data_IF_937835760541
#
_entry.id   IF_937835760541
#
_cell.length_a   1.000
_cell.length_b   1.000
_cell.length_c   1.000
_cell.angle_alpha   90.00
_cell.angle_beta   90.00
_cell.angle_gamma   90.00
#
_symmetry.space_group_name_H-M   'P 1'
#
loop_
_entity.id
_entity.type
_entity.pdbx_description
1 polymer ?
#
# COMPACT_ATOMS: atom_id res chain seq x y z
N UNK A 1 -4.61 21.48 -20.61
CA UNK A 1 -4.16 20.70 -19.10
C UNK A 1 -4.32 19.64 -19.02
N UNK A 2 -3.68 18.98 -18.69
CA UNK A 2 -3.94 17.05 -18.06
C UNK A 2 -4.69 17.44 -17.16
N UNK A 3 -5.79 17.08 -16.71
CA UNK A 3 -6.55 17.04 -14.85
C UNK A 3 -5.58 15.67 -14.44
N UNK A 4 -4.69 16.37 -13.72
CA UNK A 4 -4.23 15.45 -12.63
C UNK A 4 -5.32 14.37 -11.43
N UNK A 5 -6.07 14.54 -11.87
CA UNK A 5 -7.50 13.26 -11.33
C UNK A 5 -6.97 12.10 -11.17
N UNK A 6 -6.88 11.14 -10.15
CA UNK A 6 -6.31 9.83 -10.46
C UNK A 6 -7.35 8.97 -11.08
N UNK A 7 -6.97 8.14 -12.57
CA UNK A 7 -8.13 7.82 -13.23
C UNK A 7 -8.45 6.27 -12.60
N UNK A 8 -10.04 6.63 -13.08
CA UNK A 8 -10.80 5.28 -12.58
C UNK A 8 -10.87 3.87 -13.76
N UNK A 9 -10.21 2.98 -13.21
CA UNK A 9 -9.99 2.00 -14.23
C UNK A 9 -11.17 0.71 -13.89
N UNK A 10 -11.93 0.27 -14.16
CA UNK A 10 -13.05 -1.02 -14.40
C UNK A 10 -11.89 -2.23 -14.64
N UNK A 11 -11.87 -2.84 -13.02
CA UNK A 11 -11.22 -4.22 -13.90
C UNK A 11 -12.25 -5.64 -14.26
N UNK A 12 -13.50 -5.39 -13.51
CA UNK A 12 -14.32 -6.14 -14.50
C UNK A 12 -14.36 -6.14 -16.16
N UNK A 13 -13.98 -5.06 -16.56
CA UNK A 13 -14.60 -4.88 -17.78
C UNK A 13 -12.99 -4.92 -18.54
N UNK A 14 -11.65 -4.86 -17.99
CA UNK A 14 -10.80 -5.55 -18.37
C UNK A 14 -11.30 -6.83 -18.59
N UNK A 15 -11.20 -7.43 -17.38
CA UNK A 15 -10.93 -8.87 -17.25
C UNK A 15 -12.02 -9.80 -18.63
N UNK A 16 -13.16 -9.39 -18.46
CA UNK A 16 -14.60 -10.04 -19.54
C UNK A 16 -14.57 -9.06 -20.97
N UNK A 17 -13.68 -7.94 -21.05
CA UNK A 17 -13.58 -7.55 -22.18
C UNK A 17 -12.76 -8.26 -23.76
N UNK A 18 -13.41 -8.06 -24.62
CA UNK A 18 -12.81 -8.24 -25.77
C UNK A 18 -11.39 -7.72 -26.10
N UNK A 19 -10.39 -7.59 -27.34
CA UNK A 19 -9.06 -7.48 -27.34
C UNK A 19 -8.85 -5.74 -27.40
N UNK A 20 -10.19 -5.06 -27.69
CA UNK A 20 -9.93 -3.75 -27.71
C UNK A 20 -10.44 -3.11 -26.27
N UNK A 21 -11.22 -3.47 -25.82
CA UNK A 21 -11.27 -2.64 -24.52
C UNK A 21 -10.41 -3.07 -23.55
N UNK A 22 -9.97 -4.35 -23.37
CA UNK A 22 -8.35 -4.66 -22.82
C UNK A 22 -7.45 -3.97 -23.31
N UNK A 23 -7.34 -3.62 -24.16
CA UNK A 23 -6.21 -2.60 -24.77
C UNK A 23 -6.39 -1.56 -24.57
N UNK A 24 -7.53 -0.89 -24.54
CA UNK A 24 -7.98 0.34 -23.89
C UNK A 24 -7.63 0.85 -22.84
N UNK A 25 -8.14 -0.06 -21.96
CA UNK A 25 -7.49 -0.26 -20.56
C UNK A 25 -6.92 -0.20 -19.91
N UNK A 26 -5.93 -1.24 -20.34
CA UNK A 26 -4.31 -0.97 -20.77
C UNK A 26 -3.45 -0.27 -20.61
N UNK A 27 -3.19 0.98 -21.87
CA UNK A 27 -3.55 2.14 -22.62
C UNK A 27 -3.89 3.10 -21.16
N UNK A 28 -4.86 3.10 -20.81
CA UNK A 28 -4.77 4.36 -19.69
C UNK A 28 -4.53 3.80 -18.31
N UNK A 29 -4.11 2.87 -17.66
CA UNK A 29 -3.46 1.95 -16.84
C UNK A 29 -2.19 2.56 -17.01
N UNK A 30 -0.99 2.34 -18.17
CA UNK A 30 -0.06 2.59 -18.84
C UNK A 30 0.07 4.29 -18.31
N UNK A 31 -1.04 5.16 -18.94
CA UNK A 31 -0.67 6.32 -18.88
C UNK A 31 -0.56 7.10 -17.26
N UNK A 32 -1.76 6.56 -16.88
CA UNK A 32 -1.40 6.98 -15.07
C UNK A 32 -0.82 6.50 -14.39
N UNK A 33 0.14 5.14 -14.77
CA UNK A 33 1.03 4.91 -13.76
C UNK A 33 2.60 5.61 -14.34
N UNK A 34 2.57 5.96 -15.44
CA UNK A 34 3.66 7.17 -16.20
C UNK A 34 3.66 8.51 -15.31
N UNK A 35 2.17 9.06 -15.27
CA UNK A 35 1.94 10.74 -15.25
C UNK A 35 1.72 10.85 -14.15
N UNK A 36 1.16 9.79 -12.97
CA UNK A 36 0.59 9.71 -11.45
C UNK A 36 1.61 8.62 -9.86
N UNK A 37 1.27 7.49 -11.03
CA UNK A 37 1.71 6.64 -10.09
C UNK A 37 0.50 5.93 -9.64
N UNK A 38 -0.62 6.48 -9.73
CA UNK A 38 -1.74 6.13 -8.84
C UNK A 38 -3.01 5.85 -9.58
N UNK A 39 -4.36 5.10 -9.44
CA UNK A 39 -5.01 4.40 -10.16
C UNK A 39 -6.34 4.18 -9.32
N UNK A 40 -7.59 4.53 -9.78
CA UNK A 40 -8.55 3.85 -8.80
C UNK A 40 -9.12 2.46 -9.67
N UNK A 41 -9.56 1.61 -8.60
CA UNK A 41 -9.86 0.12 -9.39
C UNK A 41 -11.55 0.26 -8.65
N UNK A 42 -12.63 -0.34 -9.71
CA UNK A 42 -13.83 -0.48 -9.61
C UNK A 42 -14.22 -1.96 -10.26
N UNK A 43 -15.01 -2.25 -9.52
CA UNK A 43 -15.72 -3.65 -9.65
C UNK A 43 -14.50 -4.80 -9.66
N UNK A 44 -13.93 -4.16 -8.64
CA UNK A 44 -12.68 -4.93 -8.16
C UNK A 44 -13.02 -6.61 -7.78
N UNK A 45 -14.59 -6.55 -7.70
CA UNK A 45 -15.76 -8.16 -7.10
C UNK A 45 -14.73 -8.69 -6.41
N UNK A 46 -14.26 -8.18 -4.79
CA UNK A 46 -13.97 -8.07 -3.30
C UNK A 46 -15.60 -8.18 -2.66
N UNK A 47 -16.01 -9.00 -2.30
CA UNK A 47 -17.17 -9.39 -1.44
C UNK A 47 -17.34 -8.17 -0.32
N UNK A 48 -18.43 -7.89 -0.90
CA UNK A 48 -18.70 -6.30 0.01
C UNK A 48 -18.57 -6.70 1.58
N UNK A 49 -19.40 -7.76 1.66
CA UNK A 49 -19.23 -8.47 3.31
C UNK A 49 -17.86 -8.42 3.95
N UNK A 50 -17.19 -8.98 2.67
CA UNK A 50 -15.18 -9.05 3.28
C UNK A 50 -15.12 -7.97 4.09
N UNK A 51 -15.21 -6.69 3.12
CA UNK A 51 -14.65 -5.16 3.11
C UNK A 51 -15.24 -4.71 4.39
N UNK A 52 -16.75 -4.64 4.30
CA UNK A 52 -17.30 -4.33 5.80
C UNK A 52 -16.57 -5.11 6.83
N UNK A 53 -16.90 -6.57 7.26
CA UNK A 53 -16.48 -7.27 8.41
C UNK A 53 -14.67 -6.69 8.48
N UNK A 54 -13.76 -6.74 7.89
CA UNK A 54 -12.64 -6.17 8.36
C UNK A 54 -12.82 -4.77 8.89
N UNK A 55 -13.79 -4.02 8.00
CA UNK A 55 -13.63 -2.35 8.28
C UNK A 55 -14.10 -2.21 9.52
N UNK A 56 -15.34 -2.99 10.21
CA UNK A 56 -15.99 -2.69 12.04
C UNK A 56 -15.14 -3.11 12.51
N UNK A 57 -14.52 -4.70 11.86
CA UNK A 57 -13.80 -5.29 13.20
C UNK A 57 -12.37 -4.76 13.68
N UNK A 58 -11.45 -3.18 12.81
CA UNK A 58 -10.62 -2.69 12.96
C UNK A 58 -10.82 -1.50 13.62
N UNK A 59 -12.51 -1.20 13.32
CA UNK A 59 -13.23 -0.10 14.29
C UNK A 59 -13.42 -0.50 15.42
N UNK A 60 -13.68 -1.78 15.89
CA UNK A 60 -14.09 -1.43 17.30
C UNK A 60 -12.55 -2.10 17.94
N UNK A 61 -11.84 -2.75 17.22
CA UNK A 61 -10.18 -2.78 18.21
C UNK A 61 -9.56 -1.53 18.14
N UNK A 62 -9.82 -0.35 17.16
CA UNK A 62 -9.36 1.14 17.67
C UNK A 62 -10.12 1.48 18.63
N UNK A 63 -11.22 1.68 18.60
CA UNK A 63 -12.40 1.60 20.32
C UNK A 63 -11.42 1.36 21.32
N UNK A 64 -10.51 0.11 21.56
CA UNK A 64 -10.49 -0.78 22.99
C UNK A 64 -9.60 0.83 23.11
N UNK A 65 -9.79 0.24 25.02
CA UNK A 65 -8.61 1.29 25.28
C UNK A 65 -7.38 0.89 25.21
N UNK A 66 -6.42 2.27 25.07
CA UNK A 66 -5.45 1.90 24.96
C UNK A 66 -4.38 0.78 25.50
N UNK A 67 -4.97 1.06 27.01
CA UNK A 67 -3.93 -0.48 27.42
C UNK A 67 -4.26 -1.76 27.40
N UNK A 68 -5.64 -1.72 26.41
CA UNK A 68 -6.04 -3.11 25.91
C UNK A 68 -5.03 -3.25 24.76
N UNK A 69 -5.01 -2.19 23.95
CA UNK A 69 -4.47 -2.26 22.39
C UNK A 69 -2.79 -2.19 22.47
N UNK A 70 -2.18 -1.60 23.88
CA UNK A 70 -0.99 -2.08 24.03
C UNK A 70 -0.18 -3.17 23.91
N UNK A 71 -1.27 -4.50 24.76
CA UNK A 71 -0.63 -5.82 24.69
C UNK A 71 -0.66 -6.50 23.97
N UNK A 72 -0.52 -5.62 22.40
CA UNK A 72 -0.22 -6.30 21.30
C UNK A 72 0.69 -5.11 20.65
N UNK A 73 1.55 -4.61 21.15
CA UNK A 73 2.37 -3.51 20.70
C UNK A 73 3.32 -4.91 20.35
N UNK A 74 4.25 -3.81 19.09
CA UNK A 74 5.23 -4.59 18.60
C UNK A 74 5.99 -5.16 19.63
N UNK A 75 6.41 -6.56 19.76
CA UNK A 75 7.74 -6.83 20.94
C UNK A 75 9.02 -5.92 21.27
N UNK A 76 9.07 -5.51 20.08
CA UNK A 76 10.69 -4.58 20.74
C UNK A 76 10.62 -3.55 18.99
N UNK A 77 11.50 -2.57 19.26
CA UNK A 77 11.81 -1.40 17.71
C UNK A 77 12.50 -2.29 16.92
N UNK A 78 11.78 -1.93 15.60
CA UNK A 78 12.37 -2.58 14.38
C UNK A 78 11.62 -3.82 13.89
N UNK A 79 10.53 -4.76 15.21
CA UNK A 79 9.87 -5.65 14.38
C UNK A 79 8.44 -5.37 14.21
N UNK A 80 8.27 -6.06 13.03
CA UNK A 80 7.15 -5.27 11.66
C UNK A 80 5.74 -5.47 12.21
N UNK A 81 5.68 -5.96 12.99
CA UNK A 81 4.03 -6.88 13.13
C UNK A 81 3.74 -6.48 14.61
N UNK A 82 2.51 -5.93 15.04
CA UNK A 82 1.41 -5.76 15.95
C UNK A 82 1.19 -4.52 16.09
N UNK A 83 0.75 -4.02 17.14
CA UNK A 83 0.54 -2.41 17.53
C UNK A 83 0.91 -1.39 18.01
N UNK A 84 0.64 -0.17 17.39
CA UNK A 84 1.91 1.01 17.41
C UNK A 84 0.86 2.25 17.45
N UNK A 85 1.36 2.48 18.79
CA UNK A 85 0.36 3.72 19.05
C UNK A 85 0.20 5.26 18.23
N UNK A 86 -0.39 6.29 18.68
CA UNK A 86 -0.23 7.53 17.99
C UNK A 86 1.03 8.02 18.60
N UNK A 87 1.38 8.94 17.66
CA UNK A 87 3.29 9.10 17.73
C UNK A 87 4.01 8.15 17.64
N UNK A 88 3.84 7.10 17.06
CA UNK A 88 4.55 5.89 17.44
C UNK A 88 5.87 5.93 16.00
N UNK A 89 5.67 6.52 15.05
CA UNK A 89 6.11 6.70 13.74
C UNK A 89 6.21 7.82 13.03
N UNK A 90 7.60 7.64 12.36
CA UNK A 90 7.82 8.95 11.49
C UNK A 90 7.91 8.76 9.97
N UNK A 91 7.26 8.68 9.20
CA UNK A 91 7.16 8.54 7.53
C UNK A 91 7.95 9.11 7.19
N UNK A 92 8.13 10.74 7.31
CA UNK A 92 9.13 11.40 6.81
C UNK A 92 10.65 11.13 7.08
N UNK A 93 11.18 10.57 7.83
CA UNK A 93 12.25 9.92 7.91
C UNK A 93 12.54 8.98 7.46
N UNK A 94 11.70 8.56 6.21
CA UNK A 94 12.25 7.30 5.39
C UNK A 94 13.26 8.21 3.96
N UNK A 95 12.52 9.36 4.02
CA UNK A 95 13.00 10.84 2.70
C UNK A 95 14.23 11.41 3.38
N UNK A 96 14.83 11.26 4.50
CA UNK A 96 15.54 12.42 5.43
C UNK A 96 15.36 13.80 5.82
N UNK A 97 13.65 13.45 5.89
CA UNK A 97 13.30 14.53 6.57
C UNK A 97 12.88 14.48 8.42
N UNK A 98 13.49 15.63 8.74
CA UNK A 98 13.00 15.90 10.52
C UNK A 98 11.70 16.62 10.84
N UNK A 99 10.58 15.60 11.04
CA UNK A 99 9.19 16.29 10.84
C UNK A 99 8.99 15.30 12.64
N UNK A 100 7.72 16.48 13.35
CA UNK A 100 7.14 15.29 14.47
C UNK A 100 6.59 14.24 14.26
N UNK A 101 6.63 13.47 15.39
CA UNK A 101 5.60 11.63 14.56
C UNK A 101 4.32 12.65 14.17
N UNK A 102 4.06 11.14 13.49
CA UNK A 102 2.97 11.51 12.82
C UNK A 102 1.45 10.62 13.41
N UNK A 103 0.49 11.71 13.37
CA UNK A 103 -0.94 11.54 14.33
C UNK A 103 -1.32 10.59 13.82
N UNK A 104 -1.16 8.96 14.03
CA UNK A 104 -1.70 7.75 13.30
C UNK A 104 -1.58 6.88 14.59
N UNK A 105 -2.30 5.91 14.50
CA UNK A 105 -2.40 4.88 15.51
C UNK A 105 -2.19 3.50 14.14
N UNK A 106 -1.70 2.50 14.30
CA UNK A 106 -1.64 1.63 13.13
C UNK A 106 -1.64 -0.29 14.00
N UNK A 107 -2.13 -1.11 13.23
CA UNK A 107 -1.82 -2.58 13.36
C UNK A 107 -1.51 -3.15 12.32
N UNK A 108 -0.42 -3.94 12.28
CA UNK A 108 0.22 -4.40 11.05
C UNK A 108 0.70 -6.11 11.37
N UNK A 109 0.09 -6.63 9.98
CA UNK A 109 0.62 -8.25 10.28
C UNK A 109 1.19 -8.50 8.61
N UNK A 110 1.51 -9.83 8.76
CA UNK A 110 2.46 -10.10 7.45
C UNK A 110 1.68 -11.39 6.91
N UNK A 111 2.28 -12.18 6.71
CA UNK A 111 1.76 -13.09 5.12
C UNK A 111 0.80 -14.02 6.31
N UNK A 112 0.20 -14.68 6.26
CA UNK A 112 -0.82 -15.14 7.10
C UNK A 112 -0.34 -16.72 6.96
N UNK A 113 0.52 -17.27 6.32
CA UNK A 113 1.20 -18.55 6.42
C UNK A 113 2.90 -18.53 5.80
N UNK A 114 3.63 -19.61 6.42
CA UNK A 114 4.70 -19.39 6.17
C UNK A 114 5.11 -20.54 5.00
N UNK A 115 5.11 -20.25 3.64
CA UNK A 115 5.90 -21.30 2.73
C UNK A 115 6.57 -22.01 3.19
N UNK A 116 6.33 -23.72 2.93
CA UNK A 116 7.44 -24.81 2.95
C UNK A 116 8.75 -24.55 2.68
N UNK A 117 8.85 -23.97 1.63
CA UNK A 117 10.03 -23.61 0.85
C UNK A 117 11.28 -22.69 1.35
N UNK A 118 10.41 -21.60 2.22
CA UNK A 118 11.23 -20.78 2.80
C UNK A 118 12.23 -21.08 3.97
N UNK A 119 13.60 -20.72 3.57
CA UNK A 119 14.25 -20.95 4.85
C UNK A 119 15.64 -20.05 4.74
N UNK A 120 15.44 -18.94 4.76
CA UNK A 120 16.07 -17.69 4.44
C UNK A 120 15.64 -17.07 5.89
N UNK A 121 16.76 -17.09 6.56
CA UNK A 121 16.89 -16.69 8.15
C UNK A 121 16.09 -15.32 8.24
N UNK A 122 16.53 -13.89 7.36
CA UNK A 122 16.04 -12.55 7.66
C UNK A 122 14.49 -12.90 6.99
N UNK A 123 14.23 -13.72 6.14
CA UNK A 123 12.81 -13.80 5.90
C UNK A 123 12.19 -13.91 6.55
N UNK A 124 12.54 -15.29 7.68
CA UNK A 124 11.79 -15.62 8.63
C UNK A 124 12.12 -14.57 9.62
N UNK A 125 12.91 -13.79 10.03
CA UNK A 125 12.77 -13.14 11.09
C UNK A 125 11.79 -11.71 10.90
N UNK A 126 11.76 -11.47 10.05
CA UNK A 126 10.88 -10.27 9.48
C UNK A 126 9.54 -10.41 8.62
N UNK A 127 9.54 -10.85 7.13
CA UNK A 127 8.54 -11.27 6.77
C UNK A 127 7.82 -11.71 7.29
N UNK A 128 7.93 -13.01 7.68
CA UNK A 128 7.29 -13.86 8.06
C UNK A 128 7.21 -14.29 9.69
N UNK A 129 7.52 -13.13 10.66
CA UNK A 129 7.16 -12.83 11.55
C UNK A 129 6.05 -13.08 12.55
N UNK A 130 6.08 -13.59 13.36
CA UNK A 130 4.58 -13.54 14.28
C UNK A 130 4.04 -12.35 14.40
N UNK A 131 2.78 -12.18 13.91
CA UNK A 131 1.90 -11.23 14.66
C UNK A 131 1.61 -11.50 15.78
N UNK A 132 1.48 -10.95 16.73
CA UNK A 132 1.03 -10.11 18.06
C UNK A 132 -1.14 -10.53 18.24
N UNK A 133 -1.26 -11.50 17.54
CA UNK A 133 -2.78 -10.81 17.42
C UNK A 133 -3.66 -10.79 18.08
N UNK A 134 -4.49 -9.72 18.01
CA UNK A 134 -5.20 -8.88 19.32
C UNK A 134 -6.58 -10.56 19.62
N UNK A 135 -6.60 -10.79 20.96
CA UNK A 135 -7.71 -11.71 21.54
C UNK A 135 -9.13 -10.69 21.22
N UNK A 136 -9.56 -9.56 21.26
CA UNK A 136 -10.32 -8.47 21.04
C UNK A 136 -10.36 -7.60 19.68
N UNK A 137 -11.17 -7.87 19.16
CA UNK A 137 -12.57 -8.61 19.31
C UNK A 137 -12.26 -9.45 18.49
N UNK A 138 -13.32 -10.39 18.94
CA UNK A 138 -12.89 -12.14 18.73
C UNK A 138 -12.70 -12.67 17.69
N UNK A 139 -13.61 -11.35 16.58
CA UNK A 139 -13.68 -12.12 14.94
C UNK A 139 -12.06 -11.28 14.54
N UNK A 140 -11.34 -10.68 15.28
CA UNK A 140 -10.20 -9.91 14.84
C UNK A 140 -9.70 -11.15 13.57
N UNK A 141 -9.03 -11.91 13.85
CA UNK A 141 -7.76 -12.77 12.84
C UNK A 141 -8.53 -13.31 11.92
N UNK A 142 -9.85 -13.74 12.25
CA UNK A 142 -11.20 -14.17 10.89
C UNK A 142 -11.33 -13.10 9.69
N UNK A 143 -11.56 -11.53 10.53
CA UNK A 143 -11.70 -11.18 9.34
C UNK A 143 -10.36 -10.59 8.45
N UNK A 144 -9.30 -10.31 9.35
CA UNK A 144 -7.74 -9.80 8.95
C UNK A 144 -7.44 -10.98 8.02
N UNK A 145 -7.50 -12.08 8.44
CA UNK A 145 -6.95 -13.41 7.34
C UNK A 145 -8.31 -13.35 5.88
N UNK A 146 -9.44 -13.37 6.14
CA UNK A 146 -10.25 -12.89 4.77
C UNK A 146 -9.96 -11.85 4.22
N UNK A 147 -9.67 -11.03 4.22
CA UNK A 147 -9.38 -9.44 3.68
C UNK A 147 -8.00 -9.87 3.21
N UNK A 148 -6.58 -10.22 3.86
CA UNK A 148 -5.74 -10.04 3.48
C UNK A 148 -5.28 -11.11 2.16
N UNK A 149 -6.15 -12.12 2.02
CA UNK A 149 -6.50 -13.47 0.91
C UNK A 149 -7.12 -12.81 0.06
N UNK A 150 -8.37 -12.00 0.10
CA UNK A 150 -8.63 -10.84 -0.72
C UNK A 150 -8.49 -10.24 -1.32
N UNK A 151 -7.39 -9.47 -1.07
CA UNK A 151 -6.16 -8.33 -1.19
C UNK A 151 -5.78 -8.87 -2.24
N UNK A 152 -4.58 -10.00 -1.71
CA UNK A 152 -3.62 -10.72 -2.40
C UNK A 152 -3.51 -11.66 -3.36
N UNK A 153 -5.67 -12.01 -3.90
CA UNK A 153 -6.33 -11.88 -4.97
C UNK A 153 -6.05 -10.91 -5.82
N UNK A 154 -6.73 -9.91 -5.05
CA UNK A 154 -7.11 -8.75 -5.88
C UNK A 154 -5.54 -8.23 -6.29
N UNK A 155 -4.52 -8.16 -5.77
CA UNK A 155 -3.01 -8.14 -6.27
C UNK A 155 -2.86 -8.53 -7.33
N UNK A 156 -2.64 -9.81 -7.47
CA UNK A 156 -2.57 -10.66 -8.57
C UNK A 156 -2.92 -10.19 -9.94
N UNK A 157 -4.44 -10.13 -9.62
CA UNK A 157 -5.35 -9.62 -10.91
C UNK A 157 -4.99 -8.39 -11.71
N UNK A 158 -4.85 -7.37 -10.29
CA UNK A 158 -4.16 -5.78 -10.96
C UNK A 158 -2.65 -6.08 -11.19
N UNK A 159 -1.68 -6.91 -11.22
CA UNK A 159 -0.27 -7.72 -11.65
C UNK A 159 -0.56 -7.97 -13.19
N UNK A 160 -1.71 -8.47 -13.37
CA UNK A 160 -2.01 -9.53 -14.76
C UNK A 160 -2.80 -8.01 -15.42
N UNK A 161 -3.26 -7.03 -15.54
CA UNK A 161 -3.46 -6.12 -15.83
C UNK A 161 -2.49 -5.58 -16.58
N UNK A 162 -1.32 -4.75 -15.38
CA UNK A 162 0.30 -4.48 -15.41
C UNK A 162 0.80 -4.78 -16.14
N UNK A 163 1.15 -6.37 -16.59
CA UNK A 163 1.54 -7.30 -17.39
C UNK A 163 0.73 -6.40 -18.89
N UNK A 164 -0.43 -6.61 -19.27
CA UNK A 164 -1.03 -5.96 -20.35
C UNK A 164 -0.24 -4.74 -20.55
N UNK A 165 -0.59 -3.77 -19.59
CA UNK A 165 -0.18 -2.38 -19.67
C UNK A 165 1.11 -2.07 -20.12
N UNK A 166 2.08 -3.08 -19.69
CA UNK A 166 3.43 -3.13 -20.26
C UNK A 166 3.95 -4.20 -20.90
N UNK A 167 2.98 -4.16 -22.11
CA UNK A 167 3.16 -4.94 -23.35
C UNK A 167 3.50 -6.27 -23.10
N UNK A 168 3.04 -7.25 -22.03
CA UNK A 168 3.97 -8.03 -21.60
C UNK A 168 2.73 -9.37 -21.67
N UNK A 169 3.12 -10.31 -21.75
CA UNK A 169 2.56 -11.72 -21.51
C UNK A 169 1.23 -11.72 -20.32
N UNK A 170 -0.02 -11.37 -20.08
CA UNK A 170 -0.71 -11.23 -19.00
C UNK A 170 -0.24 -12.25 -17.46
N UNK A 171 0.66 -13.29 -17.67
CA UNK A 171 1.02 -14.16 -16.78
C UNK A 171 2.44 -13.87 -16.07
N UNK A 172 2.90 -12.79 -16.94
CA UNK A 172 4.11 -12.44 -16.91
C UNK A 172 4.59 -12.53 -15.39
N UNK A 173 3.85 -11.77 -14.37
CA UNK A 173 4.11 -11.77 -12.85
C UNK A 173 4.05 -12.99 -12.16
N UNK A 174 2.91 -13.94 -12.71
CA UNK A 174 2.86 -14.88 -11.74
C UNK A 174 3.96 -15.64 -11.09
N UNK A 175 4.50 -16.13 -11.62
CA UNK A 175 6.08 -16.49 -11.13
C UNK A 175 6.64 -15.67 -9.94
N UNK A 176 6.53 -14.57 -10.21
CA UNK A 176 7.44 -13.72 -8.99
C UNK A 176 6.44 -13.34 -8.09
N UNK A 177 4.96 -13.48 -7.99
CA UNK A 177 4.39 -13.25 -6.74
C UNK A 177 2.86 -14.87 -6.39
N UNK A 178 4.09 -15.67 -6.76
CA UNK A 178 3.61 -17.35 -6.03
C UNK A 178 3.57 -17.16 -4.49
N UNK A 179 4.37 -16.86 -3.76
CA UNK A 179 4.49 -16.36 -2.43
C UNK A 179 4.83 -15.32 -2.05
N UNK A 180 3.88 -14.26 -1.77
CA UNK A 180 4.89 -12.77 -1.76
C UNK A 180 4.75 -12.66 -0.43
N UNK A 181 5.83 -11.67 0.22
CA UNK A 181 5.67 -11.06 0.97
C UNK A 181 5.20 -10.42 1.74
N UNK A 182 3.99 -9.97 0.90
CA UNK A 182 3.33 -9.12 1.64
C UNK A 182 3.18 -8.51 3.26
N UNK A 183 2.31 -7.16 3.17
CA UNK A 183 1.98 -6.66 4.49
C UNK A 183 0.82 -6.25 4.84
N UNK A 184 -0.20 -6.40 5.82
CA UNK A 184 -1.28 -5.61 6.11
C UNK A 184 -1.48 -4.54 6.89
N UNK A 185 -1.83 -3.54 6.69
CA UNK A 185 -1.78 -2.06 7.66
C UNK A 185 -3.17 -1.80 7.85
N UNK A 186 -3.34 -1.35 9.36
CA UNK A 186 -5.17 -0.63 9.72
C UNK A 186 -4.45 0.43 10.29
N UNK A 187 -4.90 1.78 9.43
CA UNK A 187 -4.78 2.67 10.06
C UNK A 187 -5.95 3.72 10.86
N UNK A 188 -5.58 4.10 12.05
CA UNK A 188 -6.83 4.67 12.35
C UNK A 188 -5.84 5.92 12.75
N UNK A 189 -6.49 7.35 12.06
CA UNK A 189 -6.34 8.72 12.47
C UNK A 189 -7.11 9.35 13.29
N UNK A 190 -6.72 9.87 15.10
CA UNK A 190 -7.99 9.79 16.29
C UNK A 190 -8.35 11.36 15.24
N UNK A 191 -9.16 11.25 16.10
CA UNK A 191 -9.89 13.04 16.10
C UNK A 191 -8.74 13.82 16.74
N UNK A 192 -8.66 15.27 15.94
CA UNK A 192 -7.70 15.88 16.40
C UNK A 192 -8.64 16.76 17.43
N UNK A 193 -7.57 16.92 19.00
CA UNK A 193 -7.76 17.45 20.01
C UNK A 193 -7.07 18.82 20.43
N UNK A 194 -6.55 19.10 19.53
CA UNK A 194 -5.19 20.14 19.98
C UNK A 194 -4.94 20.27 18.33
N UNK A 195 -4.20 21.85 18.07
CA UNK A 195 -3.74 22.09 16.98
C UNK A 195 -2.55 21.40 17.02
N UNK A 196 -1.41 20.98 15.83
CA UNK A 196 -0.37 19.99 15.20
C UNK A 196 0.74 21.03 15.34
N UNK A 197 1.69 19.92 15.71
CA UNK A 197 3.09 21.05 15.54
C UNK A 197 3.30 21.36 14.33
N UNK A 198 4.58 22.32 14.27
CA UNK A 198 4.46 23.15 12.61
C UNK A 198 5.08 21.81 12.07
N UNK A 199 4.65 21.46 10.61
CA UNK A 199 4.92 20.11 9.89
C UNK A 199 4.71 18.95 10.50
N UNK A 200 3.95 18.79 11.87
CA UNK A 200 3.04 17.27 12.09
C UNK A 200 1.90 17.00 11.30
N UNK A 201 1.93 15.99 10.98
CA UNK A 201 0.89 15.32 9.49
C UNK A 201 0.18 14.20 9.89
N UNK A 202 -0.84 14.03 10.01
CA UNK A 202 -1.20 12.18 9.90
C UNK A 202 -0.64 11.17 9.59
N UNK A 203 -0.23 11.60 8.29
CA UNK A 203 1.06 11.09 7.62
C UNK A 203 2.44 11.50 6.94
N UNK A 204 3.22 11.64 7.34
CA UNK A 204 4.10 12.23 6.51
C UNK A 204 4.71 11.92 4.91
N UNK A 205 5.12 12.93 4.19
CA UNK A 205 5.14 12.64 2.82
C UNK A 205 5.95 11.18 2.81
N UNK A 206 5.89 10.48 1.52
CA UNK A 206 7.18 9.27 2.03
C UNK A 206 6.38 8.76 0.15
N UNK A 207 7.47 7.64 -0.13
CA UNK A 207 6.81 6.89 -0.91
C UNK A 207 6.68 5.31 -0.33
N UNK A 208 5.99 4.46 -0.92
CA UNK A 208 5.86 3.30 -0.62
C UNK A 208 7.29 1.74 -1.35
N UNK A 209 7.15 0.96 -0.76
CA UNK A 209 8.75 0.24 -1.17
C UNK A 209 8.06 -1.22 -1.76
N UNK A 210 7.16 -1.26 -1.86
CA UNK A 210 7.08 -2.33 -3.02
C UNK A 210 6.32 -2.18 -4.58
N UNK A 211 5.89 -3.49 -5.13
CA UNK A 211 5.49 -3.31 -6.16
C UNK A 211 4.07 -2.46 -6.05
N UNK A 212 3.21 -3.09 -5.67
CA UNK A 212 1.98 -1.82 -5.29
C UNK A 212 1.38 -2.10 -4.05
N UNK A 213 0.29 -0.69 -3.68
CA UNK A 213 -0.15 -0.67 -2.32
C UNK A 213 -1.78 -0.52 -3.02
N UNK A 214 -2.39 -1.57 -2.01
CA UNK A 214 -4.05 -1.82 -2.46
C UNK A 214 -4.43 -1.13 -1.11
N UNK A 215 -5.49 0.64 -1.13
CA UNK A 215 -5.65 1.17 -0.51
C UNK A 215 -6.96 0.95 -0.16
N UNK A 216 -7.91 0.77 0.76
CA UNK A 216 -9.45 1.31 1.32
C UNK A 216 -9.33 2.45 1.87
N UNK A 217 -9.71 3.21 0.89
CA UNK A 217 -9.77 4.74 1.69
C UNK A 217 -11.15 4.92 2.71
N UNK A 218 -11.06 5.51 3.80
CA UNK A 218 -12.94 5.61 4.41
C UNK A 218 -13.36 6.07 3.11
N UNK A 219 -14.88 5.83 3.33
CA UNK A 219 -16.23 6.67 2.53
C UNK A 219 -15.76 8.15 2.97
N UNK A 220 -16.14 9.01 1.78
CA UNK A 220 -15.73 10.05 1.79
C UNK A 220 -15.30 11.43 2.75
N UNK A 221 -14.12 10.28 2.93
CA UNK A 221 -12.83 11.20 3.94
C UNK A 221 -11.99 11.28 3.15
N UNK A 222 -11.54 12.61 2.97
CA UNK A 222 -10.59 13.56 2.59
C UNK A 222 -9.07 13.76 3.22
N UNK A 223 -8.05 14.45 2.35
CA UNK A 223 -6.74 14.37 3.21
C UNK A 223 -5.43 13.49 2.58
N UNK A 224 -6.15 12.71 1.67
CA UNK A 224 -4.92 12.17 0.80
C UNK A 224 -4.63 13.01 -0.09
N UNK A 225 -3.05 13.25 -0.05
CA UNK A 225 -2.62 14.26 -1.09
C UNK A 225 -1.39 13.26 -1.89
N UNK A 226 -0.92 13.36 -3.03
CA UNK A 226 -0.02 13.13 -4.01
C UNK A 226 0.67 14.18 -4.42
N UNK A 227 1.85 13.97 -4.61
CA UNK A 227 2.57 15.21 -5.38
C UNK A 227 3.00 14.58 -6.55
N UNK A 228 2.91 15.90 -7.11
CA UNK A 228 2.62 16.63 -8.89
C UNK A 228 4.29 16.24 -9.26
N UNK A 229 4.17 16.22 -10.86
CA UNK A 229 5.42 16.22 -11.41
C UNK A 229 6.44 17.51 -11.58
N UNK A 230 5.50 18.36 -10.59
CA UNK A 230 5.86 20.52 -10.78
C UNK A 230 6.56 20.17 -9.17
N UNK A 231 6.03 19.15 -8.44
CA UNK A 231 6.48 19.53 -6.96
C UNK A 231 5.41 19.58 -6.05
N UNK A 232 3.58 20.10 -7.00
CA UNK A 232 3.01 20.53 -5.96
C UNK A 232 2.49 19.50 -5.45
N UNK A 233 1.24 19.30 -4.18
CA UNK A 233 0.50 18.89 -3.26
C UNK A 233 -0.79 18.68 -3.73
N UNK A 234 -1.57 17.62 -4.35
CA UNK A 234 -3.13 17.81 -4.92
C UNK A 234 -3.64 16.33 -4.27
N UNK A 235 -4.74 16.96 -3.82
CA UNK A 235 -5.97 15.85 -3.05
C UNK A 235 -6.89 15.00 -3.87
N UNK A 236 -6.33 13.90 -3.34
CA UNK A 236 -6.98 12.89 -4.09
C UNK A 236 -8.63 12.24 -3.73
N UNK A 237 -9.39 12.89 -4.61
CA UNK A 237 -10.76 12.60 -4.50
C UNK A 237 -11.47 11.26 -3.78
N UNK A 238 -11.93 11.23 -3.28
CA UNK A 238 -12.30 9.47 -2.86
C UNK A 238 -13.53 8.95 -4.04
N UNK A 239 -13.31 8.00 -4.80
CA UNK A 239 -14.36 7.40 -5.74
C UNK A 239 -15.34 6.58 -4.57
N UNK A 240 -16.53 6.27 -4.95
CA UNK A 240 -17.46 5.28 -4.38
C UNK A 240 -16.74 3.75 -4.67
N UNK A 241 -16.93 2.93 -3.53
CA UNK A 241 -16.62 1.86 -3.69
C UNK A 241 -15.14 1.47 -4.44
N UNK A 242 -14.27 2.07 -4.74
CA UNK A 242 -13.10 1.54 -5.40
C UNK A 242 -12.28 1.56 -4.19
N UNK A 243 -10.81 0.57 -4.61
CA UNK A 243 -9.54 0.95 -4.41
C UNK A 243 -8.48 1.66 -4.06
N UNK A 244 -8.07 2.64 -3.84
CA UNK A 244 -7.29 3.27 -4.53
C UNK A 244 -6.04 2.43 -4.79
N UNK A 245 -5.27 2.46 -5.58
CA UNK A 245 -3.76 1.79 -5.68
C UNK A 245 -2.50 3.26 -6.53
N UNK A 246 -1.51 2.77 -5.40
CA UNK A 246 -0.29 3.40 -6.07
C UNK A 246 0.87 2.11 -5.86
N UNK A 247 1.71 2.63 -6.87
CA UNK A 247 3.06 2.31 -7.48
C UNK A 247 4.16 2.30 -6.22
N UNK A 248 4.60 1.32 -5.84
CA UNK A 248 6.35 1.57 -5.25
C UNK A 248 7.31 1.45 -5.85
N UNK A 249 8.60 2.30 -5.06
CA UNK A 249 9.72 1.97 -5.47
C UNK A 249 10.02 0.98 -5.85
N UNK A 250 10.09 -0.48 -5.91
CA UNK A 250 10.42 -1.34 -6.41
C UNK A 250 9.56 -1.50 -7.97
N UNK A 251 8.45 -1.40 -7.99
CA UNK A 251 7.75 -1.32 -9.43
C UNK A 251 8.27 0.33 -10.12
N UNK A 252 8.50 1.07 -9.88
CA UNK A 252 9.09 2.31 -10.67
C UNK A 252 10.47 1.59 -10.97
N UNK A 253 11.40 0.97 -10.32
CA UNK A 253 12.60 0.24 -10.59
C UNK A 253 12.99 -0.71 -11.31
N UNK A 254 11.72 -1.69 -11.39
CA UNK A 254 11.03 -2.85 -12.13
C UNK A 254 10.86 -2.41 -13.80
N UNK A 255 9.93 -1.23 -13.95
CA UNK A 255 9.24 -0.93 -15.32
C UNK A 255 11.01 0.25 -15.47
N UNK A 256 11.92 0.50 -15.07
CA UNK A 256 12.98 1.50 -15.31
C UNK A 256 12.64 2.72 -15.81
N UNK A 257 11.95 3.26 -14.44
CA UNK A 257 11.90 4.63 -14.23
C UNK A 257 10.38 4.70 -15.18
N UNK A 258 9.84 4.09 -16.11
CA UNK A 258 8.36 4.18 -16.97
C UNK A 258 7.26 4.59 -15.95
N UNK A 259 7.49 3.97 -15.02
CA UNK A 259 6.38 4.08 -13.79
C UNK A 259 6.75 5.10 -12.95
N UNK A 260 5.63 5.78 -11.87
CA UNK A 260 6.47 6.57 -11.41
C UNK A 260 5.78 5.69 -9.79
N UNK A 261 7.02 5.78 -8.87
CA UNK A 261 6.44 5.77 -7.38
C UNK A 261 6.70 7.13 -6.47
N UNK A 262 5.22 7.46 -7.10
CA UNK A 262 5.00 8.66 -6.40
C UNK A 262 4.78 9.09 -4.87
N UNK A 263 5.62 10.48 -4.66
CA UNK A 263 5.24 10.69 -3.22
C UNK A 263 3.71 10.98 -2.72
N UNK A 264 3.43 10.62 -1.50
CA UNK A 264 1.94 11.01 -0.99
C UNK A 264 2.44 11.04 0.42
N UNK A 265 0.93 11.83 1.10
CA UNK A 265 0.98 11.97 2.46
C UNK A 265 -0.25 12.33 2.92
N UNK A 266 -0.69 12.50 4.30
CA UNK A 266 -2.20 12.36 4.64
C UNK A 266 -2.24 13.68 5.48
N UNK A 267 -2.72 14.61 4.93
CA UNK A 267 -2.73 16.07 5.84
C UNK A 267 -3.83 16.47 6.73
N UNK A 268 -4.03 16.84 7.88
CA UNK A 268 -4.45 17.36 9.36
C UNK A 268 -6.00 18.22 8.68
N UNK A 269 -6.65 18.05 9.46
CA UNK A 269 -8.06 18.61 9.05
C UNK A 269 -7.71 20.00 9.13
N UNK A 270 -8.76 20.83 8.55
CA UNK A 270 -8.76 22.30 8.36
C UNK A 270 -8.71 22.83 9.98
N UNK A 271 -9.41 22.54 10.79
CA UNK A 271 -9.62 22.64 12.45
C UNK A 271 -8.89 22.24 13.05
N UNK A 272 -8.39 23.53 14.07
CA UNK A 272 -7.22 22.96 14.96
C UNK A 272 -7.80 21.99 15.93
N UNK A 273 -9.26 22.15 15.84
CA UNK A 273 -9.87 20.98 16.55
C UNK A 273 -11.10 20.32 16.37
N UNK A 274 -11.17 18.98 16.00
CA UNK A 274 -12.17 18.80 15.21
C UNK A 274 -12.43 16.94 15.74
N UNK A 275 -13.58 17.25 16.50
CA UNK A 275 -13.83 16.06 17.08
C UNK A 275 -14.52 15.11 16.21
N UNK A 276 -14.90 15.21 14.97
CA UNK A 276 -15.48 14.47 13.79
C UNK A 276 -14.53 13.77 12.83
N UNK A 277 -13.32 14.50 13.14
CA UNK A 277 -12.59 14.16 12.01
C UNK A 277 -11.19 12.90 11.92
N UNK A 278 -12.02 11.93 12.98
CA UNK A 278 -11.64 10.81 13.07
C UNK A 278 -11.32 10.31 11.58
N UNK A 279 -10.60 9.43 11.05
CA UNK A 279 -10.38 8.43 9.51
C UNK A 279 -9.42 7.29 9.97
N UNK A 280 -10.25 6.37 9.54
CA UNK A 280 -9.93 4.90 9.59
C UNK A 280 -9.45 5.17 7.67
N UNK A 281 -8.10 3.87 7.92
CA UNK A 281 -8.07 3.08 5.84
C UNK A 281 -7.05 1.86 6.38
N UNK A 282 -7.21 0.99 5.17
CA UNK A 282 -6.35 -0.22 5.50
C UNK A 282 -5.65 -0.33 4.26
N UNK A 283 -4.76 -0.38 4.47
CA UNK A 283 -3.41 -0.64 3.27
C UNK A 283 -2.93 -1.69 3.24
N UNK A 284 -2.86 -2.70 2.19
CA UNK A 284 -2.07 -3.96 1.73
C UNK A 284 -0.66 -3.53 1.01
N UNK A 285 0.44 -4.11 1.11
CA UNK A 285 1.52 -3.28 0.78
C UNK A 285 1.55 -4.98 -0.12
N UNK A 286 1.75 -4.34 -1.42
CA UNK A 286 1.69 -6.27 -2.15
C UNK A 286 3.58 -5.85 -2.09
N UNK A 287 3.72 -7.34 -1.90
CA UNK A 287 5.54 -7.31 -2.38
C UNK A 287 6.11 -9.03 -3.64
N UNK A 288 6.69 -9.00 -4.54
CA UNK A 288 7.18 -10.16 -4.88
C UNK A 288 7.22 -11.18 -3.74
N UNK A 289 7.71 -12.10 -4.12
CA UNK A 289 8.65 -13.31 -3.43
C UNK A 289 9.58 -12.95 -2.75
N UNK A 290 10.09 -13.34 -1.35
CA UNK A 290 11.67 -12.55 -1.34
C UNK A 290 12.58 -12.95 -1.67
N UNK A 291 12.69 -13.92 -2.69
CA UNK A 291 13.62 -14.82 -3.93
C UNK A 291 13.52 -14.14 -5.13
N UNK A 292 12.42 -13.21 -5.45
CA UNK A 292 12.26 -12.92 -7.01
C UNK A 292 13.31 -12.35 -7.30
N UNK A 293 13.83 -11.99 -8.64
CA UNK A 293 15.13 -11.26 -9.03
C UNK A 293 14.03 -9.93 -9.76
N UNK A 294 14.23 -9.45 -9.45
CA UNK A 294 13.81 -8.07 -10.24
C UNK A 294 14.75 -7.35 -11.31
N UNK A 295 14.55 -7.59 -12.28
CA UNK A 295 15.64 -7.38 -13.36
C UNK A 295 14.49 -6.55 -13.83
N UNK A 296 15.35 -5.35 -14.70
CA UNK A 296 14.35 -4.25 -15.67
C UNK A 296 13.95 -5.21 -16.96
N UNK A 297 12.32 -4.50 -16.83
CA UNK A 297 11.26 -5.27 -17.51
C UNK A 297 11.93 -5.02 -18.79
N UNK A 298 11.73 -6.00 -19.97
CA UNK A 298 12.21 -5.94 -21.45
C UNK A 298 11.68 -4.55 -22.21
N UNK A 299 10.53 -4.93 -22.24
CA UNK A 299 9.69 -4.05 -23.01
C UNK A 299 9.66 -1.99 -22.16
N UNK A 300 10.56 -2.42 -21.09
CA UNK A 300 10.94 -0.68 -20.51
C UNK A 300 12.42 -0.36 -20.59
N UNK A 301 13.22 -1.14 -22.05
CA UNK A 301 14.23 -0.85 -22.46
C UNK A 301 14.46 -0.61 -24.12
N UNK A 302 15.12 0.21 -24.38
CA UNK A 302 15.39 0.44 -26.10
C UNK A 302 16.58 1.36 -25.78
N UNK A 303 16.54 1.93 -27.00
CA UNK A 303 18.22 2.70 -27.37
C UNK A 303 18.25 4.29 -26.84
N UNK A 304 17.03 4.34 -26.56
CA UNK A 304 17.14 6.11 -25.50
C UNK A 304 16.74 5.86 -24.20
N UNK A 305 16.03 4.53 -23.72
CA UNK A 305 16.31 4.14 -22.19
C UNK A 305 16.99 2.58 -21.83
N UNK A 306 18.27 2.92 -21.53
CA UNK A 306 19.16 1.61 -21.29
C UNK A 306 18.86 1.09 -20.16
N UNK A 307 18.80 0.03 -19.63
CA UNK A 307 18.68 -0.50 -18.27
C UNK A 307 19.53 0.00 -17.58
N UNK A 308 18.90 0.84 -16.49
CA UNK A 308 19.18 1.94 -15.49
C UNK A 308 20.21 1.00 -14.13
N UNK A 309 19.10 -0.31 -13.58
CA UNK A 309 19.63 -0.84 -12.58
C UNK A 309 20.27 -2.12 -12.68
N UNK A 310 20.83 -2.57 -12.18
CA UNK A 310 21.42 -3.73 -11.92
C UNK A 310 20.14 -4.51 -10.89
N UNK A 311 20.10 -5.96 -11.30
CA UNK A 311 19.06 -6.92 -10.63
C UNK A 311 19.55 -7.05 -9.36
N UNK A 312 18.38 -6.84 -8.47
CA UNK A 312 18.05 -7.41 -7.25
C UNK A 312 17.04 -8.39 -6.86
N UNK A 313 17.25 -9.15 -5.19
CA UNK A 313 16.13 -9.71 -4.71
C UNK A 313 15.19 -9.42 -4.58
N UNK A 314 14.17 -9.13 -4.56
CA UNK A 314 12.86 -8.63 -3.70
C UNK A 314 12.92 -8.19 -2.05
N UNK A 315 13.16 -9.19 -1.33
CA UNK A 315 13.66 -9.45 0.02
C UNK A 315 14.69 -8.67 0.44
N UNK A 316 15.84 -8.58 0.18
CA UNK A 316 17.19 -8.22 -0.01
C UNK A 316 17.09 -7.04 -0.01
N UNK A 317 16.28 -6.68 -0.73
CA UNK A 317 15.61 -4.70 -1.47
C UNK A 317 15.07 -4.13 -0.51
N UNK A 318 13.43 -5.22 0.20
CA UNK A 318 12.59 -4.43 0.88
C UNK A 318 13.49 -4.11 1.79
N UNK A 319 13.98 -5.09 2.79
CA UNK A 319 15.09 -4.99 3.96
C UNK A 319 15.97 -3.66 3.88
N UNK A 320 16.81 -3.67 2.79
CA UNK A 320 17.53 -2.34 2.68
C UNK A 320 17.04 -0.93 3.08
N UNK A 321 15.39 -1.09 2.06
CA UNK A 321 14.39 0.04 2.69
C UNK A 321 14.36 0.68 3.46
N UNK A 322 13.68 -0.53 4.81
CA UNK A 322 13.81 -0.73 6.20
C UNK A 322 15.04 -0.20 7.16
N UNK A 323 16.23 -0.28 7.08
CA UNK A 323 17.23 -0.64 7.12
C UNK A 323 17.49 1.17 7.01
N UNK A 324 17.41 1.53 6.00
CA UNK A 324 17.57 3.64 5.65
C UNK A 324 16.40 4.28 6.86
N UNK A 325 15.42 4.00 7.40
CA UNK A 325 14.49 4.24 7.53
C UNK A 325 14.70 4.40 8.75
N UNK A 326 15.36 3.38 9.97
CA UNK A 326 15.76 3.15 11.49
C UNK A 326 16.70 3.72 11.71
#
# INVERSE_FOLDING_TARGET
MATNEVPVIDLAAFEQGDHAIRAEISQRTDEACQLTGFIAITHHGVDQHIIDNMWNTMQEFFDLPTSVKQKFNVPFPGYPYGYMGNEAETLAASRGSTTPPDLKETFNGGPISIPSHISDPEALAFCYASTPWPSQPETFVQAWTSYYNAMENLASRIMRLFAEALSLNTHYFDEYISSPISALRALNYPPQQFAPQPGQLRAGAHSDYGSLTILLPQHDSRGLEIQSLDGSWQEVDPVPGAFIINLGDLMERWTNNRWRSTMHRVVNPELAHDPLSRRQSIAYFHQPNWDASISTIPTCIDSSAPAHYEPVLSGPYLMSKFRSTI
#
